data_IF_441793780325
#
_entry.id   IF_441793780325
#
_cell.length_a   1.000
_cell.length_b   1.000
_cell.length_c   1.000
_cell.angle_alpha   90.00
_cell.angle_beta   90.00
_cell.angle_gamma   90.00
#
_symmetry.space_group_name_H-M   'P 1'
#
loop_
_entity.id
_entity.type
_entity.pdbx_description
1 polymer ?
#
# COMPACT_ATOMS: atom_id res chain seq x y z
N UNK A 1 7.57 -3.03 0.55
CA UNK A 1 9.35 -3.68 -0.33
C UNK A 1 9.07 -3.77 -1.58
N UNK A 2 9.80 -3.38 -2.68
CA UNK A 2 9.95 -3.42 -4.36
C UNK A 2 10.89 -4.99 -4.49
N UNK A 3 10.27 -5.54 -5.16
CA UNK A 3 10.90 -6.54 -5.79
C UNK A 3 10.99 -6.35 -7.09
N UNK A 4 12.34 -6.76 -8.14
CA UNK A 4 12.10 -6.75 -9.68
C UNK A 4 11.49 -7.94 -10.05
N UNK A 5 11.10 -8.08 -11.11
CA UNK A 5 11.03 -9.02 -11.66
C UNK A 5 11.02 -9.43 -13.89
N UNK A 6 10.92 -9.92 -14.26
CA UNK A 6 11.20 -10.30 -15.30
C UNK A 6 9.31 -10.24 -15.83
N UNK A 7 9.44 -9.37 -16.90
CA UNK A 7 7.56 -9.55 -17.67
C UNK A 7 8.02 -10.06 -18.37
N UNK A 8 6.54 -11.36 -18.33
CA UNK A 8 6.43 -12.53 -19.48
C UNK A 8 5.14 -11.50 -19.67
N UNK A 9 4.96 -12.28 -21.23
CA UNK A 9 3.63 -12.06 -22.35
C UNK A 9 2.45 -12.60 -21.27
N UNK A 10 2.25 -13.29 -20.71
CA UNK A 10 1.30 -13.84 -19.60
C UNK A 10 0.94 -12.67 -18.33
N UNK A 11 1.87 -12.45 -17.52
CA UNK A 11 2.19 -11.10 -16.63
C UNK A 11 1.38 -9.46 -17.58
N UNK A 12 1.82 -9.47 -18.37
CA UNK A 12 1.51 -8.31 -19.04
C UNK A 12 0.15 -8.18 -19.97
N UNK A 13 -0.12 -9.35 -20.19
CA UNK A 13 -1.64 -9.72 -20.53
C UNK A 13 -2.63 -9.36 -19.45
N UNK A 14 -2.51 -10.00 -18.53
CA UNK A 14 -3.33 -9.93 -16.62
C UNK A 14 -3.57 -8.78 -16.51
N UNK A 15 -2.21 -7.86 -16.17
CA UNK A 15 -2.12 -6.38 -16.27
C UNK A 15 -3.38 -5.59 -17.37
N UNK A 16 -2.86 -5.91 -18.04
CA UNK A 16 -3.51 -5.12 -18.77
C UNK A 16 -5.14 -5.35 -18.97
N UNK A 17 -5.82 -6.98 -18.82
CA UNK A 17 -7.18 -7.19 -18.79
C UNK A 17 -7.55 -6.92 -17.57
N UNK A 18 -6.78 -6.68 -16.14
CA UNK A 18 -7.16 -6.00 -14.61
C UNK A 18 -6.96 -4.73 -15.10
N UNK A 19 -6.37 -3.84 -15.76
CA UNK A 19 -7.28 -3.04 -15.77
C UNK A 19 -7.83 -2.07 -16.75
N UNK A 20 -8.36 -3.06 -17.76
CA UNK A 20 -9.75 -3.70 -18.77
C UNK A 20 -11.10 -3.39 -17.71
N UNK A 21 -10.88 -4.19 -16.47
CA UNK A 21 -11.81 -4.72 -15.71
C UNK A 21 -12.44 -3.44 -15.02
N UNK A 22 -10.94 -2.46 -14.29
CA UNK A 22 -10.87 -1.54 -13.42
C UNK A 22 -11.84 -0.65 -14.17
N UNK A 23 -11.31 0.21 -15.25
CA UNK A 23 -11.64 0.94 -16.50
C UNK A 23 -13.45 0.81 -16.46
N UNK A 24 -14.13 -0.63 -16.62
CA UNK A 24 -15.17 -0.92 -16.73
C UNK A 24 -15.94 -0.58 -15.49
N UNK A 25 -15.31 -0.81 -14.30
CA UNK A 25 -15.92 -0.44 -13.45
C UNK A 25 -16.01 0.49 -12.90
N UNK A 26 -15.07 1.71 -12.68
CA UNK A 26 -15.16 3.20 -12.86
C UNK A 26 -16.28 3.53 -13.64
N UNK A 27 -16.51 3.26 -15.41
CA UNK A 27 -17.64 3.38 -15.96
C UNK A 27 -19.06 3.27 -15.36
N UNK A 28 -19.13 2.12 -14.93
CA UNK A 28 -19.92 1.83 -14.07
C UNK A 28 -20.57 2.20 -13.03
N UNK A 29 -19.47 2.66 -11.58
CA UNK A 29 -20.07 3.16 -10.73
C UNK A 29 -20.50 4.60 -10.85
N UNK A 30 -19.89 5.43 -11.87
CA UNK A 30 -20.35 6.53 -12.41
C UNK A 30 -21.90 6.55 -12.77
N UNK A 31 -22.48 5.84 -13.63
CA UNK A 31 -23.73 5.31 -14.26
C UNK A 31 -24.67 4.88 -13.12
N UNK A 32 -24.01 4.26 -12.20
CA UNK A 32 -24.94 4.07 -11.27
C UNK A 32 -24.79 4.45 -9.89
N UNK A 33 -24.23 5.75 -9.94
CA UNK A 33 -24.13 6.64 -9.19
C UNK A 33 -23.93 5.68 -7.41
N UNK A 34 -23.25 5.00 -7.43
CA UNK A 34 -23.05 3.73 -6.03
C UNK A 34 -21.43 3.48 -6.17
N UNK A 35 -21.14 3.15 -4.94
CA UNK A 35 -20.09 3.04 -4.75
C UNK A 35 -19.95 1.96 -3.44
N UNK A 36 -21.08 1.19 -3.65
CA UNK A 36 -21.67 -0.32 -2.75
C UNK A 36 -20.99 -1.60 -3.45
N UNK A 37 -19.92 -2.22 -3.38
CA UNK A 37 -19.16 -3.30 -4.12
C UNK A 37 -20.22 -4.20 -4.49
N UNK A 38 -21.29 -4.28 -3.20
CA UNK A 38 -22.35 -5.53 -3.38
C UNK A 38 -23.01 -4.73 -4.71
N UNK A 39 -23.43 -3.95 -4.70
CA UNK A 39 -24.73 -3.47 -6.14
C UNK A 39 -23.79 -3.76 -6.94
N UNK A 40 -22.07 -2.97 -7.42
CA UNK A 40 -21.41 -3.51 -8.25
C UNK A 40 -21.19 -4.77 -9.27
N UNK A 41 -20.71 -5.57 -7.79
CA UNK A 41 -21.09 -6.68 -8.35
C UNK A 41 -22.46 -7.45 -9.39
N UNK A 42 -23.19 -7.02 -8.64
CA UNK A 42 -24.65 -7.72 -9.13
C UNK A 42 -24.77 -7.04 -10.71
N UNK A 43 -24.77 -5.77 -10.86
CA UNK A 43 -24.39 -5.37 -11.72
C UNK A 43 -23.27 -5.65 -12.92
N UNK A 44 -21.90 -6.02 -12.72
CA UNK A 44 -20.97 -6.48 -13.89
C UNK A 44 -20.77 -7.57 -13.90
N UNK A 45 -20.84 -8.66 -12.95
CA UNK A 45 -20.55 -9.94 -12.18
C UNK A 45 -20.73 -10.81 -13.73
N UNK A 46 -21.81 -10.98 -14.31
CA UNK A 46 -22.02 -11.16 -15.45
C UNK A 46 -21.37 -11.23 -16.66
N UNK A 47 -21.75 -10.11 -16.86
CA UNK A 47 -20.89 -9.44 -18.31
C UNK A 47 -19.31 -9.81 -17.93
N UNK A 48 -18.67 -8.96 -16.49
CA UNK A 48 -17.05 -9.76 -16.78
C UNK A 48 -16.91 -11.27 -16.45
N UNK A 49 -17.69 -12.29 -16.15
CA UNK A 49 -17.50 -13.55 -16.27
C UNK A 49 -17.46 -14.13 -17.88
N UNK A 50 -18.49 -13.61 -18.70
CA UNK A 50 -18.94 -14.01 -19.94
C UNK A 50 -17.56 -13.71 -20.55
N UNK A 51 -16.75 -12.36 -20.27
CA UNK A 51 -15.62 -11.78 -20.87
C UNK A 51 -14.46 -12.33 -20.74
N UNK A 52 -14.74 -12.41 -19.32
CA UNK A 52 -12.67 -13.10 -18.51
C UNK A 52 -12.62 -13.97 -17.66
N UNK A 53 -11.94 -15.18 -18.02
CA UNK A 53 -11.93 -15.82 -17.58
C UNK A 53 -10.38 -16.02 -16.48
N UNK A 54 -11.30 -15.52 -15.68
CA UNK A 54 -10.33 -15.33 -13.94
C UNK A 54 -10.67 -15.84 -12.89
N UNK A 55 -9.83 -15.68 -12.24
CA UNK A 55 -10.79 -16.25 -10.91
C UNK A 55 -11.79 -15.15 -10.00
N UNK A 56 -12.93 -15.29 -9.51
CA UNK A 56 -13.45 -14.32 -9.25
C UNK A 56 -13.22 -13.09 -8.30
N UNK A 57 -12.36 -13.68 -7.33
CA UNK A 57 -11.32 -12.41 -6.52
C UNK A 57 -10.78 -11.32 -7.46
N UNK A 58 -10.33 -11.65 -8.48
CA UNK A 58 -10.08 -10.49 -9.87
C UNK A 58 -11.01 -9.39 -9.25
N UNK A 59 -12.01 -9.88 -10.01
CA UNK A 59 -12.87 -8.53 -9.84
C UNK A 59 -13.36 -8.15 -8.36
N UNK A 60 -13.46 -8.70 -7.91
CA UNK A 60 -13.95 -8.25 -6.66
C UNK A 60 -12.30 -6.92 -6.21
N UNK A 61 -11.11 -7.35 -6.32
CA UNK A 61 -10.24 -6.62 -6.24
C UNK A 61 -10.55 -5.30 -7.35
N UNK A 62 -10.91 -5.38 -8.36
CA UNK A 62 -10.94 -4.22 -9.30
C UNK A 62 -12.04 -3.52 -8.81
N UNK A 63 -12.97 -3.68 -8.24
CA UNK A 63 -13.87 -3.02 -7.63
C UNK A 63 -13.15 -2.13 -6.36
N UNK A 64 -12.46 -2.25 -5.60
CA UNK A 64 -11.69 -1.76 -4.43
C UNK A 64 -10.75 -1.46 -5.08
N UNK A 65 -10.16 -1.12 -6.06
CA UNK A 65 -9.35 -0.75 -7.05
C UNK A 65 -10.07 0.44 -7.16
N UNK A 66 -11.07 0.22 -8.33
CA UNK A 66 -11.75 1.39 -9.00
C UNK A 66 -12.33 2.49 -7.88
N UNK A 67 -13.20 1.65 -6.74
CA UNK A 67 -13.13 2.52 -5.67
C UNK A 67 -12.61 3.30 -5.17
N UNK A 68 -11.46 2.98 -4.79
CA UNK A 68 -9.76 4.01 -4.16
C UNK A 68 -10.22 5.29 -5.27
N UNK A 69 -9.84 4.93 -6.49
CA UNK A 69 -9.45 5.89 -7.85
C UNK A 69 -10.33 6.72 -7.62
N UNK A 70 -11.65 6.86 -7.38
CA UNK A 70 -12.52 7.61 -7.50
C UNK A 70 -12.56 8.45 -6.34
N UNK A 71 -12.37 7.92 -5.43
CA UNK A 71 -12.70 8.50 -3.74
C UNK A 71 -11.29 9.53 -3.98
N UNK A 72 -10.19 8.87 -4.59
CA UNK A 72 -8.91 10.04 -5.07
C UNK A 72 -9.27 11.40 -5.93
N UNK A 73 -9.82 10.91 -6.49
CA UNK A 73 -10.54 12.08 -7.94
C UNK A 73 -11.52 13.03 -7.41
N UNK A 74 -12.04 12.72 -6.64
CA UNK A 74 -13.40 13.65 -5.80
C UNK A 74 -12.46 14.72 -5.96
N UNK A 75 -11.22 15.25 -5.88
CA UNK A 75 -10.68 16.62 -5.80
C UNK A 75 -10.35 17.14 -7.28
N UNK A 76 -10.96 16.18 -7.96
CA UNK A 76 -10.19 16.33 -9.45
C UNK A 76 -11.75 16.93 -10.21
N UNK A 77 -11.52 17.67 -11.03
CA UNK A 77 -12.51 18.21 -11.96
C UNK A 77 -13.29 17.11 -12.94
N UNK A 78 -12.11 16.27 -13.21
CA UNK A 78 -12.46 15.11 -14.48
C UNK A 78 -12.55 13.32 -13.91
N UNK A 79 -13.08 13.23 -14.62
CA UNK A 79 -13.07 11.21 -14.59
C UNK A 79 -11.89 10.85 -14.69
N UNK A 80 -11.64 10.17 -13.58
CA UNK A 80 -10.40 9.19 -13.89
C UNK A 80 -9.78 8.50 -14.45
N UNK A 81 -8.64 8.38 -15.02
CA UNK A 81 -8.42 7.09 -16.02
C UNK A 81 -7.29 6.48 -15.67
N UNK A 82 -7.54 5.28 -15.15
CA UNK A 82 -6.07 4.18 -15.11
C UNK A 82 -5.15 3.87 -15.66
N UNK A 83 -4.37 4.87 -15.94
CA UNK A 83 -3.19 4.77 -17.10
C UNK A 83 -1.80 3.95 -17.27
N UNK A 84 -1.79 3.46 -15.56
CA UNK A 84 -0.62 2.48 -15.34
C UNK A 84 -0.86 1.32 -15.37
N UNK A 85 -0.27 0.30 -15.86
CA UNK A 85 -0.68 -1.01 -16.02
C UNK A 85 -0.22 -1.63 -13.95
N UNK A 86 -1.45 -1.75 -13.34
CA UNK A 86 -1.01 -2.19 -12.20
C UNK A 86 -2.23 -3.25 -11.94
N UNK A 87 -2.51 -3.88 -11.01
CA UNK A 87 -2.92 -5.01 -9.95
C UNK A 87 -2.42 -4.68 -8.56
N UNK A 88 -3.88 -4.71 -7.76
CA UNK A 88 -3.78 -5.07 -6.37
C UNK A 88 -4.28 -6.51 -6.22
N UNK A 89 -3.57 -7.64 -5.56
CA UNK A 89 -4.24 -8.71 -5.74
C UNK A 89 -4.84 -8.95 -4.30
N UNK A 90 -6.08 -9.78 -4.05
CA UNK A 90 -6.09 -10.50 -2.81
C UNK A 90 -5.43 -11.75 -2.19
N UNK A 91 -5.69 -11.43 -0.86
CA UNK A 91 -4.84 -12.35 -0.16
C UNK A 91 -4.72 -14.03 -1.01
N UNK A 92 -5.93 -14.34 -1.17
CA UNK A 92 -6.62 -15.55 -1.65
C UNK A 92 -5.93 -15.62 -3.05
N UNK A 93 -5.26 -14.95 -4.03
CA UNK A 93 -4.90 -14.97 -5.20
C UNK A 93 -3.31 -15.37 -5.64
N UNK A 94 -2.60 -15.00 -3.96
CA UNK A 94 -1.01 -14.86 -4.12
C UNK A 94 -0.51 -15.86 -2.93
N UNK A 95 -0.05 -16.01 -3.18
CA UNK A 95 1.53 -17.20 -1.79
C UNK A 95 2.88 -16.63 -3.11
N UNK A 96 3.42 -15.70 -1.48
CA UNK A 96 5.44 -15.34 -1.75
C UNK A 96 5.90 -16.74 -0.89
N UNK A 97 6.77 -17.49 -1.47
CA UNK A 97 7.89 -18.50 -1.00
C UNK A 97 9.36 -17.95 -0.12
N UNK A 98 9.30 -16.48 -0.78
CA UNK A 98 10.38 -16.08 -0.13
C UNK A 98 11.31 -15.23 -1.50
N UNK A 99 11.15 -16.14 -2.60
CA UNK A 99 11.88 -16.09 -4.31
C UNK A 99 10.89 -16.05 -5.16
N UNK A 100 9.57 -16.73 -5.16
CA UNK A 100 8.99 -16.67 -6.14
C UNK A 100 7.60 -16.29 -5.53
N UNK A 101 7.05 -15.45 -6.97
CA UNK A 101 5.34 -14.97 -6.18
C UNK A 101 4.35 -15.90 -7.35
N UNK A 102 3.63 -17.02 -6.39
CA UNK A 102 2.99 -18.00 -7.10
C UNK A 102 1.23 -17.07 -7.39
N UNK A 103 0.94 -16.92 -8.54
CA UNK A 103 -0.38 -16.03 -8.61
C UNK A 103 -1.63 -16.83 -9.41
N UNK A 104 -2.43 -17.10 -8.80
CA UNK A 104 -3.60 -18.38 -9.41
C UNK A 104 -4.31 -16.81 -10.11
N UNK A 105 -4.51 -17.28 -11.66
CA UNK A 105 -5.00 -16.71 -12.53
C UNK A 105 -6.16 -17.54 -12.60
N UNK A 106 -6.59 -18.51 -12.76
CA UNK A 106 -8.00 -19.57 -12.65
C UNK A 106 -7.88 -20.82 -11.58
N UNK A 107 -8.71 -21.18 -11.10
CA UNK A 107 -9.00 -22.56 -10.37
C UNK A 107 -7.92 -23.58 -11.00
N UNK A 108 -6.61 -24.32 -10.18
CA UNK A 108 -5.49 -24.61 -10.18
C UNK A 108 -4.53 -24.47 -11.86
N UNK A 109 -4.77 -23.45 -11.89
CA UNK A 109 -3.87 -22.76 -13.21
C UNK A 109 -3.14 -21.35 -12.40
N UNK A 110 -1.73 -21.80 -12.16
CA UNK A 110 -0.62 -20.74 -11.34
C UNK A 110 0.28 -20.17 -12.59
N UNK A 111 0.82 -18.30 -12.30
CA UNK A 111 1.74 -18.20 -12.63
C UNK A 111 2.99 -18.13 -11.69
N UNK A 112 3.99 -18.30 -11.93
CA UNK A 112 5.50 -18.30 -11.45
C UNK A 112 6.17 -16.49 -11.62
N UNK A 113 6.23 -15.93 -10.43
CA UNK A 113 7.34 -14.85 -10.89
C UNK A 113 8.56 -15.05 -10.27
N UNK A 114 9.25 -15.55 -10.41
CA UNK A 114 10.59 -15.49 -10.09
C UNK A 114 10.72 -13.58 -9.46
N UNK A 115 11.26 -13.39 -8.18
CA UNK A 115 11.82 -12.27 -7.38
C UNK A 115 13.55 -11.81 -7.39
N UNK A 116 13.85 -11.08 -8.65
CA UNK A 116 15.14 -10.41 -7.99
C UNK A 116 15.25 -10.20 -6.31
N UNK A 117 16.24 -10.89 -5.58
CA UNK A 117 16.32 -10.43 -4.61
C UNK A 117 17.86 -9.54 -3.54
N UNK A 118 17.67 -8.57 -3.49
CA UNK A 118 18.94 -8.30 -3.08
C UNK A 118 19.09 -8.00 -1.83
N UNK A 119 20.18 -7.39 -1.11
CA UNK A 119 20.83 -7.68 0.26
C UNK A 119 19.60 -7.06 0.99
N UNK A 120 19.21 -5.85 0.58
CA UNK A 120 18.26 -4.84 1.50
C UNK A 120 16.63 -5.91 1.67
N UNK A 121 16.66 -6.27 0.86
CA UNK A 121 15.15 -7.69 0.65
C UNK A 121 15.64 -8.84 1.50
N UNK A 122 16.91 -9.30 1.50
CA UNK A 122 17.16 -10.32 1.90
C UNK A 122 16.68 -10.31 3.40
N UNK A 123 17.11 -9.52 4.50
CA UNK A 123 16.78 -9.14 5.35
C UNK A 123 15.31 -9.16 5.92
N UNK A 124 14.34 -8.68 5.50
CA UNK A 124 12.85 -8.43 5.29
C UNK A 124 12.50 -10.01 4.71
N UNK A 125 12.62 -10.75 3.83
CA UNK A 125 12.46 -11.86 3.52
C UNK A 125 13.02 -13.37 4.35
N UNK A 126 14.23 -12.57 5.37
CA UNK A 126 14.36 -13.47 6.50
C UNK A 126 13.73 -13.58 7.54
N UNK A 127 13.48 -12.90 8.07
CA UNK A 127 12.43 -11.89 9.22
C UNK A 127 10.74 -12.41 9.17
N UNK A 128 10.31 -12.76 7.77
CA UNK A 128 9.06 -13.03 6.85
C UNK A 128 9.29 -14.61 7.08
N UNK A 129 10.31 -15.42 7.21
CA UNK A 129 10.48 -16.78 7.05
C UNK A 129 10.61 -17.42 8.36
N UNK A 130 11.18 -16.47 9.40
CA UNK A 130 10.86 -17.03 10.62
C UNK A 130 9.71 -16.07 11.54
N UNK A 131 8.26 -16.39 10.74
CA UNK A 131 7.09 -15.57 11.42
C UNK A 131 7.05 -14.35 12.20
N UNK A 132 8.36 -13.38 11.68
CA UNK A 132 8.02 -12.50 12.83
C UNK A 132 7.56 -10.79 11.98
N UNK A 133 7.57 -11.44 10.53
CA UNK A 133 6.61 -10.66 9.36
C UNK A 133 5.93 -11.13 9.24
N UNK A 134 4.56 -10.84 8.93
CA UNK A 134 3.56 -11.23 8.17
C UNK A 134 3.31 -9.89 6.83
N UNK A 135 2.79 -10.63 5.58
CA UNK A 135 2.62 -10.27 4.22
C UNK A 135 1.24 -9.35 4.43
N UNK A 136 1.00 -8.35 3.31
CA UNK A 136 0.24 -7.10 3.11
C UNK A 136 -0.47 -7.92 1.95
N UNK A 137 -1.44 -7.22 1.44
CA UNK A 137 -2.05 -6.80 0.30
C UNK A 137 -0.52 -6.98 -0.55
N UNK A 138 -0.31 -7.67 -1.64
CA UNK A 138 0.00 -7.42 -2.74
C UNK A 138 -0.09 -6.54 -4.03
N UNK A 139 0.42 -5.57 -4.34
CA UNK A 139 0.72 -4.95 -5.48
C UNK A 139 1.39 -5.49 -6.35
N UNK A 140 1.46 -5.53 -7.93
CA UNK A 140 2.10 -5.82 -8.75
C UNK A 140 2.09 -4.51 -9.88
N UNK A 141 2.94 -4.18 -10.88
CA UNK A 141 2.99 -3.27 -12.03
C UNK A 141 4.11 -4.04 -12.94
N UNK A 142 4.34 -3.30 -13.96
CA UNK A 142 4.82 -4.07 -15.16
C UNK A 142 6.56 -4.10 -14.74
N UNK A 143 6.83 -3.44 -13.65
CA UNK A 143 8.22 -3.60 -13.09
C UNK A 143 8.35 -4.00 -12.47
N UNK A 144 7.71 -3.71 -11.07
CA UNK A 144 8.26 -4.80 -10.11
C UNK A 144 6.59 -5.23 -9.13
N UNK A 145 6.93 -5.91 -7.98
CA UNK A 145 5.34 -6.35 -6.83
C UNK A 145 6.47 -5.83 -5.83
N UNK A 146 5.56 -5.41 -5.27
CA UNK A 146 5.23 -4.87 -4.30
C UNK A 146 5.04 -4.87 -3.23
N UNK A 147 5.44 -5.82 -2.41
CA UNK A 147 5.15 -6.89 -1.02
C UNK A 147 5.43 -6.33 0.23
N UNK A 148 4.36 -5.72 1.34
CA UNK A 148 4.39 -5.10 2.27
C UNK A 148 4.29 -6.29 3.39
N UNK A 149 5.45 -6.17 4.60
CA UNK A 149 5.73 -6.67 5.57
C UNK A 149 5.50 -5.81 6.50
N UNK A 150 4.53 -6.37 7.70
CA UNK A 150 3.98 -5.94 8.76
C UNK A 150 4.31 -6.89 10.01
N UNK A 151 4.91 -5.86 10.78
CA UNK A 151 5.30 -6.44 12.17
C UNK A 151 4.35 -5.71 13.08
N UNK A 152 3.72 -6.80 14.30
CA UNK A 152 2.93 -6.80 15.41
C UNK A 152 4.00 -5.82 16.21
N UNK A 153 3.76 -4.73 16.81
CA UNK A 153 4.33 -3.94 17.46
C UNK A 153 2.95 -4.22 19.10
N UNK A 154 3.95 -4.68 19.97
CA UNK A 154 3.59 -4.54 21.18
C UNK A 154 3.64 -3.03 22.00
N UNK A 155 2.88 -2.68 22.34
CA UNK A 155 2.57 -0.94 22.51
C UNK A 155 3.41 -1.23 24.42
N UNK A 156 4.97 -0.52 24.68
CA UNK A 156 4.40 -0.33 26.41
C UNK A 156 3.77 0.34 26.69
N UNK A 157 4.05 0.28 28.48
CA UNK A 157 3.46 1.64 29.01
C UNK A 157 4.09 2.90 28.50
N UNK A 158 3.32 3.81 28.14
CA UNK A 158 3.45 5.34 28.12
C UNK A 158 3.44 5.99 29.12
N UNK A 159 4.99 6.49 29.32
CA UNK A 159 5.34 6.98 30.19
C UNK A 159 5.13 8.70 30.29
N UNK A 160 4.43 9.21 29.59
CA UNK A 160 3.98 10.26 29.15
C UNK A 160 3.24 10.76 28.32
N UNK A 161 2.27 11.97 27.82
CA UNK A 161 1.90 12.42 26.48
C UNK A 161 2.77 13.70 25.97
N UNK A 162 2.89 13.18 24.52
CA UNK A 162 3.79 14.85 23.68
C UNK A 162 2.11 14.93 23.22
N UNK A 163 1.76 16.39 22.87
CA UNK A 163 1.02 16.72 22.11
C UNK A 163 2.27 17.53 20.94
N UNK A 164 1.62 17.17 19.80
CA UNK A 164 2.21 17.18 18.59
C UNK A 164 1.28 17.98 17.88
N UNK A 165 1.59 19.92 17.54
CA UNK A 165 1.13 20.91 16.77
C UNK A 165 1.45 21.12 15.89
N UNK A 166 1.28 21.17 14.62
CA UNK A 166 2.05 21.11 13.01
C UNK A 166 1.31 22.30 12.73
N UNK A 167 2.05 23.40 12.19
CA UNK A 167 1.74 24.42 11.26
C UNK A 167 2.43 24.48 10.08
N UNK A 168 2.00 25.46 8.82
CA UNK A 168 2.32 24.82 7.61
C UNK A 168 3.76 25.23 7.53
N UNK A 169 4.38 25.62 8.57
CA UNK A 169 5.87 26.43 8.84
C UNK A 169 6.37 25.70 10.32
N UNK A 170 5.82 25.32 10.71
CA UNK A 170 6.57 24.49 12.31
C UNK A 170 6.18 22.99 13.26
N UNK A 171 6.73 22.39 13.48
CA UNK A 171 6.23 21.62 13.97
C UNK A 171 6.82 22.28 15.62
N UNK A 172 6.03 21.96 16.92
CA UNK A 172 5.68 22.27 18.04
C UNK A 172 5.63 20.92 18.52
N UNK A 173 6.19 20.98 19.82
CA UNK A 173 5.71 19.17 20.33
C UNK A 173 6.05 19.71 21.80
N UNK A 174 5.05 19.54 22.81
CA UNK A 174 4.79 19.89 24.40
C UNK A 174 4.56 18.35 24.90
N UNK A 175 5.64 18.74 25.91
CA UNK A 175 5.10 17.15 26.85
C UNK A 175 3.65 17.51 28.13
N UNK A 176 3.01 16.62 28.70
CA UNK A 176 2.42 16.27 29.41
C UNK A 176 2.80 17.26 30.59
N UNK A 177 4.17 17.77 30.66
CA UNK A 177 4.64 18.76 32.03
C UNK A 177 4.99 20.79 31.65
N UNK A 178 4.15 20.44 30.32
CA UNK A 178 3.83 21.52 29.88
C UNK A 178 5.25 22.28 29.12
N UNK A 179 6.58 20.99 29.14
CA UNK A 179 7.95 21.78 28.60
C UNK A 179 8.00 21.13 26.93
N UNK A 180 8.27 22.21 26.12
CA UNK A 180 8.64 22.06 24.62
C UNK A 180 9.62 21.34 24.39
N UNK A 181 8.86 20.13 24.24
CA UNK A 181 10.21 18.91 23.62
C UNK A 181 10.67 19.38 22.54
N UNK A 182 10.18 19.91 21.50
CA UNK A 182 10.62 20.17 20.06
C UNK A 182 10.26 21.12 19.70
N UNK A 183 11.32 22.51 18.69
CA UNK A 183 10.31 23.03 17.62
C UNK A 183 11.48 23.18 16.49
N UNK A 184 10.41 22.71 15.27
CA UNK A 184 11.31 23.39 14.09
C UNK A 184 10.24 24.19 13.22
N UNK A 185 11.12 24.77 12.93
CA UNK A 185 10.38 26.47 12.03
C UNK A 185 11.27 26.93 11.17
N UNK A 186 10.78 26.97 10.12
CA UNK A 186 11.20 26.92 8.70
C UNK A 186 11.04 28.83 8.79
N UNK A 187 12.48 29.51 8.78
CA UNK A 187 12.86 30.92 8.97
C UNK A 187 13.03 30.73 7.22
N UNK A 188 12.39 31.80 6.71
CA UNK A 188 13.23 32.43 5.52
C UNK A 188 14.36 32.62 5.80
N UNK A 189 15.59 32.15 4.99
CA UNK A 189 16.83 31.64 5.48
C UNK A 189 17.66 31.54 6.97
N UNK A 190 18.12 30.27 6.66
CA UNK A 190 18.96 29.55 7.32
C UNK A 190 18.09 28.68 8.71
N UNK A 191 18.44 27.67 8.98
CA UNK A 191 17.98 26.83 9.89
C UNK A 191 18.82 27.30 11.40
N UNK A 192 17.99 26.99 12.46
CA UNK A 192 18.30 26.51 13.80
C UNK A 192 17.43 25.57 14.77
N UNK A 193 18.07 24.55 14.69
CA UNK A 193 18.14 23.54 15.88
C UNK A 193 17.97 24.28 17.38
N UNK A 194 17.42 24.38 17.98
CA UNK A 194 17.24 24.56 19.24
C UNK A 194 17.19 23.40 20.21
N UNK A 195 18.60 22.48 20.57
CA UNK A 195 18.23 21.58 21.48
C UNK A 195 18.80 21.86 22.82
N UNK A 196 17.98 22.02 23.24
CA UNK A 196 18.48 22.14 24.54
C UNK A 196 19.08 21.35 25.43
N UNK A 197 20.50 21.62 26.02
CA UNK A 197 21.48 21.06 26.39
C UNK A 197 20.78 20.74 28.43
N UNK A 198 20.75 19.63 28.47
CA UNK A 198 20.68 19.35 30.22
C UNK A 198 22.08 19.43 30.72
N UNK A 199 21.99 20.40 31.32
CA UNK A 199 23.27 20.60 32.83
C UNK A 199 23.10 20.05 33.69
N UNK A 200 24.29 19.10 33.68
CA UNK A 200 24.51 17.72 34.93
C UNK A 200 24.67 18.62 35.64
N UNK A 201 23.96 18.20 37.21
CA UNK A 201 24.63 18.40 38.80
C UNK A 201 25.69 17.50 38.85
N UNK A 202 26.41 17.73 38.45
CA UNK A 202 28.01 17.02 39.28
C UNK A 202 27.80 17.42 41.15
N UNK A 203 27.68 16.13 41.34
CA UNK A 203 28.15 16.21 42.96
C UNK A 203 29.35 15.94 43.36
N UNK A 204 30.00 16.44 43.79
CA UNK A 204 31.60 16.15 44.32
C UNK A 204 31.32 14.74 45.25
N UNK A 205 32.62 14.34 45.11
CA UNK A 205 32.89 13.16 46.09
C UNK A 205 34.63 13.01 45.74
#
# INVERSE_FOLDING_TARGET
>A
MKFKYEASSEITRLLRDFNGITDHCIRRILELKTTSVSALHRAVYKELKDRYDYNTRYFISAYQVAKSVLRSSKRRKRAPIVRKLFIRFSPLLTKFDGEVLRISVRPREFLYVPLAIGEYQRKSVDAWKNAVLKIGMITMDESYVIIPFKRKIEWGRANGTIAFDINEKCLVGVNDRNKCVTSICQKQSGFMTATSRDEGEYREG
#
